data_IF_417510096490
#
_entry.id   IF_417510096490
#
_cell.length_a   1.000
_cell.length_b   1.000
_cell.length_c   1.000
_cell.angle_alpha   90.00
_cell.angle_beta   90.00
_cell.angle_gamma   90.00
#
_symmetry.space_group_name_H-M   'P 1'
#
loop_
_entity.id
_entity.type
_entity.pdbx_description
1 polymer ?
#
# COMPACT_ATOMS: atom_id res chain seq x y z
N UNK A 1 -0.34 -18.01 -3.24
CA UNK A 1 0.18 -17.81 -2.29
C UNK A 1 0.58 -16.64 -2.08
N UNK A 2 0.96 -16.36 -0.99
CA UNK A 2 0.68 -14.78 -0.28
C UNK A 2 1.13 -13.75 -1.31
N UNK A 3 2.40 -13.64 -2.17
CA UNK A 3 2.28 -12.71 -3.70
C UNK A 3 1.34 -12.90 -4.60
N UNK A 4 0.45 -13.82 -4.48
CA UNK A 4 -0.87 -13.36 -5.04
C UNK A 4 -1.86 -13.10 -5.00
N UNK A 5 -1.84 -13.29 -3.86
CA UNK A 5 -2.96 -12.08 -2.80
C UNK A 5 -2.54 -10.76 -2.75
N UNK A 6 -1.31 -10.27 -2.22
CA UNK A 6 -0.99 -8.96 -2.61
C UNK A 6 -0.96 -8.64 -3.70
N UNK A 7 -1.17 -8.97 -5.06
CA UNK A 7 -1.47 -8.18 -5.96
C UNK A 7 -3.02 -8.26 -6.28
N UNK A 8 -3.90 -8.99 -5.93
CA UNK A 8 -5.12 -8.85 -5.67
C UNK A 8 -5.48 -8.10 -4.81
N UNK A 9 -4.90 -7.90 -3.94
CA UNK A 9 -5.14 -6.39 -3.06
C UNK A 9 -4.91 -5.35 -3.66
N UNK A 10 -3.87 -4.85 -4.41
CA UNK A 10 -3.34 -3.55 -4.99
C UNK A 10 -4.82 -3.89 -6.49
N UNK A 11 -5.04 -4.69 -6.78
CA UNK A 11 -5.53 -4.69 -8.34
C UNK A 11 -7.42 -4.08 -7.81
N UNK A 12 -7.50 -4.69 -5.95
CA UNK A 12 -8.86 -4.12 -5.86
C UNK A 12 -8.79 -2.38 -5.86
N UNK A 13 -8.15 -2.08 -4.98
CA UNK A 13 -7.18 -1.12 -4.14
C UNK A 13 -7.70 0.30 -6.21
N UNK A 14 -7.02 -0.20 -7.08
CA UNK A 14 -7.32 0.57 -8.48
C UNK A 14 -9.31 0.25 -8.59
N UNK A 15 -9.67 -0.96 -8.71
CA UNK A 15 -10.71 -0.62 -8.96
C UNK A 15 -11.65 0.13 -8.04
N UNK A 16 -11.55 0.51 -6.62
CA UNK A 16 -11.63 0.98 -5.86
C UNK A 16 -11.53 2.50 -6.25
N UNK A 17 -10.04 2.78 -6.83
CA UNK A 17 -9.76 4.32 -6.60
C UNK A 17 -10.33 4.65 -8.02
N UNK A 18 -10.70 3.88 -8.60
CA UNK A 18 -11.15 4.20 -10.05
C UNK A 18 -12.92 4.51 -9.86
N UNK A 19 -13.85 3.46 -9.23
CA UNK A 19 -14.92 4.36 -8.66
C UNK A 19 -14.79 5.80 -7.46
N UNK A 20 -14.13 5.98 -6.97
CA UNK A 20 -14.08 7.02 -6.56
C UNK A 20 -13.62 8.72 -7.23
N UNK A 21 -12.97 8.10 -8.08
CA UNK A 21 -12.43 9.17 -9.66
C UNK A 21 -13.72 9.17 -10.01
N UNK A 22 -14.87 8.26 -10.37
CA UNK A 22 -16.09 8.31 -11.25
C UNK A 22 -17.19 9.11 -10.53
N UNK A 23 -16.66 9.15 -9.28
CA UNK A 23 -17.97 9.75 -8.40
C UNK A 23 -17.43 11.54 -7.76
N UNK A 24 -16.47 11.22 -8.97
CA UNK A 24 -16.02 13.17 -8.72
C UNK A 24 -15.23 13.34 -7.74
N UNK A 25 -14.76 12.00 -6.70
CA UNK A 25 -13.88 12.52 -5.75
C UNK A 25 -12.53 13.41 -6.40
N UNK A 26 -12.27 14.67 -5.94
CA UNK A 26 -11.11 15.39 -6.51
C UNK A 26 -9.20 15.35 -6.02
N UNK A 27 -9.85 14.58 -4.86
CA UNK A 27 -8.16 14.64 -3.89
C UNK A 27 -8.57 12.86 -3.45
N UNK A 28 -7.64 12.48 -3.34
CA UNK A 28 -7.49 10.44 -2.70
C UNK A 28 -6.44 10.38 -2.13
N UNK A 29 -6.04 10.04 -0.17
CA UNK A 29 -5.09 10.31 0.22
C UNK A 29 -5.20 8.43 0.43
N UNK A 30 -4.17 7.85 -0.06
CA UNK A 30 -3.74 5.99 0.08
C UNK A 30 -2.97 5.70 0.86
N UNK A 31 -3.42 5.34 1.78
CA UNK A 31 -1.90 4.47 3.37
C UNK A 31 -1.11 3.31 2.30
N UNK A 32 -0.15 3.52 1.98
CA UNK A 32 0.89 2.49 1.76
C UNK A 32 0.70 1.69 3.13
N UNK A 33 1.01 0.49 2.66
CA UNK A 33 1.29 -0.87 3.91
C UNK A 33 2.52 -0.53 4.66
N UNK A 34 1.82 -0.57 5.95
CA UNK A 34 3.48 -0.08 7.15
C UNK A 34 4.28 -1.70 6.69
N UNK A 35 4.83 -1.88 7.84
CA UNK A 35 6.15 -2.81 7.73
C UNK A 35 4.89 -3.73 8.77
N UNK A 36 4.59 -4.93 8.24
CA UNK A 36 3.83 -6.14 8.24
C UNK A 36 4.22 -6.63 9.25
N UNK A 37 5.89 -6.46 9.17
CA UNK A 37 6.72 -8.04 9.99
C UNK A 37 6.80 -7.48 11.27
N UNK A 38 6.59 -6.28 11.41
CA UNK A 38 6.89 -5.27 12.86
C UNK A 38 5.24 -5.32 13.81
N UNK A 39 3.85 -6.07 13.15
CA UNK A 39 2.70 -6.25 14.05
C UNK A 39 3.16 -7.15 14.80
N UNK A 40 2.45 -6.30 16.12
CA UNK A 40 2.56 -7.90 17.42
C UNK A 40 2.52 -8.96 16.95
N UNK A 41 1.19 -9.50 15.69
CA UNK A 41 1.17 -11.14 16.17
C UNK A 41 2.14 -11.45 15.33
N UNK A 42 3.10 -10.61 14.61
CA UNK A 42 4.10 -11.57 14.10
C UNK A 42 5.29 -11.30 14.90
N UNK A 43 5.51 -10.51 15.80
CA UNK A 43 6.71 -10.43 16.18
C UNK A 43 6.19 -11.24 17.88
N UNK A 44 5.60 -11.72 17.83
CA UNK A 44 5.04 -12.42 19.38
C UNK A 44 6.72 -13.57 19.35
N UNK A 45 6.57 -14.56 18.44
CA UNK A 45 7.68 -15.58 18.07
C UNK A 45 8.77 -15.17 18.28
N UNK A 46 9.59 -13.73 18.29
CA UNK A 46 10.53 -13.18 18.57
C UNK A 46 10.54 -12.21 20.40
N UNK A 47 9.44 -12.76 20.76
CA UNK A 47 9.46 -11.65 22.13
C UNK A 47 9.44 -10.41 21.77
N UNK A 48 8.71 -10.10 20.58
CA UNK A 48 8.58 -8.39 20.51
C UNK A 48 9.81 -7.68 19.93
N UNK A 49 10.85 -8.47 20.19
CA UNK A 49 12.32 -7.84 19.96
C UNK A 49 13.02 -7.79 18.21
N UNK A 50 11.99 -8.34 17.03
CA UNK A 50 12.54 -8.36 16.38
C UNK A 50 10.92 -8.17 15.23
N UNK A 51 10.88 -7.83 14.23
CA UNK A 51 10.36 -7.91 13.07
C UNK A 51 10.43 -9.05 12.50
N UNK A 52 9.72 -9.87 11.31
CA UNK A 52 9.89 -10.58 10.52
C UNK A 52 9.96 -10.22 9.13
N UNK A 53 11.08 -10.46 8.66
CA UNK A 53 11.59 -9.56 7.19
C UNK A 53 10.61 -10.29 6.18
N UNK A 54 10.53 -11.82 6.16
CA UNK A 54 9.34 -11.97 5.09
C UNK A 54 8.39 -11.28 4.73
N UNK A 55 7.76 -10.83 5.91
CA UNK A 55 6.22 -9.97 5.33
C UNK A 55 6.90 -8.72 5.18
N UNK A 56 8.06 -8.40 5.63
CA UNK A 56 8.24 -6.47 5.35
C UNK A 56 8.62 -6.29 3.74
N UNK A 57 9.31 -7.71 3.05
CA UNK A 57 9.42 -7.57 1.74
C UNK A 57 8.35 -7.76 0.79
N UNK A 58 6.95 -8.42 1.55
CA UNK A 58 6.06 -8.51 1.18
C UNK A 58 5.23 -7.21 1.06
N UNK A 59 5.46 -6.36 2.10
CA UNK A 59 4.87 -4.69 1.91
C UNK A 59 5.55 -4.02 1.25
N UNK A 60 6.79 -4.19 1.64
CA UNK A 60 7.36 -3.45 0.07
C UNK A 60 7.19 -3.85 -1.35
N UNK A 61 6.70 -5.26 -1.41
CA UNK A 61 6.54 -5.47 -2.77
C UNK A 61 4.72 -5.02 -2.97
N UNK A 62 3.91 -4.76 -1.98
CA UNK A 62 2.88 -4.51 -2.12
C UNK A 62 2.95 -2.67 -2.64
N UNK A 63 3.30 -2.44 -1.67
CA UNK A 63 3.88 -0.79 -1.72
C UNK A 63 4.10 -0.30 -3.58
N UNK A 64 5.02 -1.37 -3.59
CA UNK A 64 6.28 -0.91 -5.08
C UNK A 64 4.88 -1.07 -6.42
N UNK A 65 3.58 -1.88 -6.22
CA UNK A 65 2.68 -2.41 -7.17
C UNK A 65 1.98 -1.55 -7.28
N UNK A 66 1.17 -0.86 -5.66
CA UNK A 66 0.46 0.46 -5.54
C UNK A 66 1.05 1.55 -6.01
N UNK A 67 2.13 2.30 -5.89
CA UNK A 67 3.00 2.96 -6.54
C UNK A 67 3.02 3.50 -7.86
N UNK A 68 3.17 1.72 -8.82
CA UNK A 68 3.45 1.56 -9.86
C UNK A 68 1.58 2.09 -10.56
N UNK A 69 0.49 1.38 -10.03
CA UNK A 69 -0.89 1.84 -9.82
C UNK A 69 -1.27 3.23 -10.14
N UNK A 70 -1.12 3.74 -9.12
CA UNK A 70 -1.54 5.10 -8.80
C UNK A 70 -0.48 6.14 -10.06
N UNK A 71 0.30 5.72 -10.17
CA UNK A 71 1.33 6.49 -11.23
C UNK A 71 0.79 6.17 -12.67
N UNK A 72 0.13 5.27 -12.59
CA UNK A 72 -0.48 4.88 -14.18
C UNK A 72 -1.48 6.15 -14.11
N UNK A 73 -2.49 5.62 -13.19
CA UNK A 73 -3.99 6.70 -13.06
C UNK A 73 -3.63 7.98 -13.41
N UNK A 74 -2.20 8.61 -12.52
CA UNK A 74 -1.93 10.10 -12.19
C UNK A 74 -1.29 10.72 -13.71
N UNK A 75 -0.89 9.89 -14.46
CA UNK A 75 -0.42 10.32 -15.65
C UNK A 75 -1.06 10.38 -16.88
N UNK A 76 -2.51 9.78 -16.40
CA UNK A 76 -3.41 10.07 -17.44
C UNK A 76 -3.93 11.68 -17.94
N UNK A 77 -4.22 11.67 -19.05
CA UNK A 77 -4.17 13.71 -19.23
C UNK A 77 -5.20 14.68 -19.10
N UNK A 78 -6.29 13.90 -19.14
CA UNK A 78 -7.48 14.36 -18.01
C UNK A 78 -7.62 13.37 -16.56
N UNK A 79 -6.90 14.51 -15.92
CA UNK A 79 -6.99 14.20 -14.52
C UNK A 79 -7.76 14.32 -13.82
N UNK A 80 -9.58 13.62 -13.76
CA UNK A 80 -9.90 14.06 -12.72
C UNK A 80 -9.40 14.49 -11.37
N UNK A 81 -8.95 13.40 -10.79
CA UNK A 81 -8.60 13.58 -9.04
C UNK A 81 -6.71 13.23 -8.95
N UNK A 82 -6.25 13.89 -7.67
CA UNK A 82 -5.08 14.16 -7.44
C UNK A 82 -5.14 12.85 -6.17
N UNK A 83 -4.29 11.44 -6.61
CA UNK A 83 -4.38 11.00 -5.97
C UNK A 83 -2.42 10.45 -4.87
N UNK A 84 -2.70 10.60 -4.04
CA UNK A 84 -0.99 10.71 -3.12
C UNK A 84 -0.83 9.36 -2.31
N UNK A 85 0.39 8.40 -2.59
CA UNK A 85 0.36 7.44 -1.48
C UNK A 85 1.13 8.25 -0.11
N UNK A 86 0.53 7.94 0.94
CA UNK A 86 1.63 7.98 2.32
C UNK A 86 2.42 7.40 2.82
N UNK A 87 3.62 7.14 3.46
CA UNK A 87 4.28 6.15 3.59
C UNK A 87 4.71 6.18 4.32
N UNK A 88 3.60 4.61 4.77
CA UNK A 88 3.08 4.46 6.30
C UNK A 88 4.55 3.30 6.71
N UNK A 89 5.44 2.67 5.61
CA UNK A 89 6.83 1.90 6.08
C UNK A 89 7.26 2.57 6.87
N UNK A 90 8.18 3.63 6.18
CA UNK A 90 8.69 4.50 7.07
C UNK A 90 8.70 5.07 8.44
N UNK A 91 7.49 5.82 8.32
CA UNK A 91 6.72 6.54 9.37
C UNK A 91 6.88 5.85 10.49
N UNK A 92 6.04 4.61 10.39
CA UNK A 92 5.93 3.84 11.51
C UNK A 92 7.28 3.21 11.96
N UNK A 93 8.51 3.17 11.47
CA UNK A 93 9.75 2.48 11.84
C UNK A 93 10.80 3.89 12.23
N UNK A 94 10.51 4.99 12.10
CA UNK A 94 10.77 5.93 13.14
C UNK A 94 10.27 6.31 14.00
N UNK A 95 9.36 5.75 14.65
CA UNK A 95 8.71 5.69 15.91
C UNK A 95 9.20 4.86 16.78
#
# INVERSE_FOLDING_TARGET
GLRSFVRSVVDQIEVDLQRLIRLGVGRIGVLGLGPAGCVPIMTQNTSYSSCMEAFNQDAAYHNALLHKAINVINAHPSRPSRIAVFDMFDTLQAL
#
